data_IF_028188974669
#
_entry.id   IF_028188974669
#
_cell.length_a   1.000
_cell.length_b   1.000
_cell.length_c   1.000
_cell.angle_alpha   90.00
_cell.angle_beta   90.00
_cell.angle_gamma   90.00
#
_symmetry.space_group_name_H-M   'P 1'
#
loop_
_entity.id
_entity.type
_entity.pdbx_description
1 polymer ?
#
# COMPACT_ATOMS: atom_id res chain seq x y z
N UNK A 1 -8.53 11.20 1.99
CA UNK A 1 -7.91 10.28 0.82
C UNK A 1 -8.95 10.66 -0.17
N UNK A 2 -10.06 10.60 -0.84
CA UNK A 2 -10.81 11.55 -1.74
C UNK A 2 -10.45 12.92 -2.38
N UNK A 3 -9.87 13.93 -1.59
CA UNK A 3 -9.08 15.15 -2.16
C UNK A 3 -7.84 14.72 -3.03
N UNK A 4 -7.32 13.94 -2.25
CA UNK A 4 -5.73 13.51 -3.68
C UNK A 4 -5.80 12.93 -4.26
N UNK A 5 -7.39 12.09 -4.59
CA UNK A 5 -7.73 11.55 -5.94
C UNK A 5 -7.67 12.16 -7.12
N UNK A 6 -8.40 13.50 -6.64
CA UNK A 6 -8.68 14.52 -7.17
C UNK A 6 -7.44 15.45 -7.52
N UNK A 7 -6.34 15.70 -6.66
CA UNK A 7 -5.33 17.01 -6.66
C UNK A 7 -4.49 16.20 -6.19
N UNK A 8 -3.48 15.39 -6.70
CA UNK A 8 -2.27 14.75 -6.03
C UNK A 8 -1.28 15.90 -5.34
N UNK A 9 -0.90 16.65 -5.82
CA UNK A 9 -0.41 17.85 -5.39
C UNK A 9 -0.45 18.45 -4.91
N UNK A 10 -2.02 18.58 -3.65
CA UNK A 10 -2.89 19.23 -3.20
C UNK A 10 -3.43 20.67 -4.22
N UNK A 11 -3.17 20.70 -5.54
CA UNK A 11 -4.03 21.42 -6.24
C UNK A 11 -3.74 23.15 -5.81
N UNK A 12 -2.64 23.65 -5.36
CA UNK A 12 -2.55 25.10 -4.41
C UNK A 12 -3.77 25.33 -3.47
N UNK A 13 -4.54 25.07 -2.77
CA UNK A 13 -5.36 24.55 -2.24
C UNK A 13 -5.07 25.31 -0.78
N UNK A 14 -5.71 26.20 -0.27
CA UNK A 14 -4.93 26.22 1.41
C UNK A 14 -5.86 25.21 2.72
N UNK A 15 -6.68 25.23 1.86
CA UNK A 15 -7.75 23.71 2.84
C UNK A 15 -8.31 22.59 2.13
N UNK A 16 -8.48 21.53 2.78
CA UNK A 16 -9.30 20.63 1.70
C UNK A 16 -10.54 21.28 1.63
N UNK A 17 -11.55 22.00 2.54
CA UNK A 17 -12.65 23.12 2.43
C UNK A 17 -12.55 23.56 0.95
N UNK A 18 -11.56 24.10 1.06
CA UNK A 18 -11.52 25.28 -0.01
C UNK A 18 -11.33 24.60 -1.60
N UNK A 19 -10.59 23.22 -1.29
CA UNK A 19 -10.58 22.24 -2.54
C UNK A 19 -11.97 22.00 -2.79
N UNK A 20 -12.91 21.33 -1.96
CA UNK A 20 -14.32 20.70 -2.23
C UNK A 20 -15.07 21.57 -2.52
N UNK A 21 -15.14 22.96 -2.33
CA UNK A 21 -16.20 23.67 -2.17
C UNK A 21 -15.95 24.18 -4.13
N UNK A 22 -15.03 24.14 -4.68
CA UNK A 22 -14.73 24.32 -6.39
C UNK A 22 -15.91 22.94 -6.66
N UNK A 23 -15.73 22.02 -6.27
CA UNK A 23 -16.54 20.63 -6.87
C UNK A 23 -18.13 21.31 -6.95
N UNK A 24 -18.73 22.26 -6.10
CA UNK A 24 -19.74 22.29 -5.55
C UNK A 24 -20.73 23.14 -6.67
N UNK A 25 -20.06 23.75 -7.30
CA UNK A 25 -20.29 24.49 -8.79
C UNK A 25 -20.41 23.90 -9.96
N UNK A 26 -20.05 22.69 -10.00
CA UNK A 26 -19.75 21.61 -10.68
C UNK A 26 -21.00 20.66 -11.02
N UNK A 27 -22.33 20.68 -11.40
CA UNK A 27 -23.30 19.72 -11.23
C UNK A 27 -22.79 18.65 -12.47
N UNK A 28 -22.42 19.44 -13.35
CA UNK A 28 -22.59 17.38 -14.44
C UNK A 28 -20.77 16.52 -13.97
N UNK A 29 -20.02 17.27 -13.01
CA UNK A 29 -19.22 16.74 -12.60
C UNK A 29 -19.50 15.37 -11.25
N UNK A 30 -20.20 16.14 -10.86
CA UNK A 30 -20.99 15.54 -9.55
C UNK A 30 -22.05 14.18 -10.02
N UNK A 31 -22.49 14.48 -10.76
CA UNK A 31 -23.51 13.68 -11.57
C UNK A 31 -23.01 12.23 -12.29
N UNK A 32 -21.55 12.77 -13.10
CA UNK A 32 -20.97 11.32 -13.29
C UNK A 32 -20.56 11.01 -12.46
N UNK A 33 -19.81 11.48 -11.51
CA UNK A 33 -18.83 10.87 -10.14
C UNK A 33 -20.01 9.88 -9.35
N UNK A 34 -21.08 10.33 -9.04
CA UNK A 34 -22.03 9.44 -8.41
C UNK A 34 -22.67 8.13 -8.99
N UNK A 35 -22.20 8.58 -10.77
CA UNK A 35 -22.69 7.20 -11.78
C UNK A 35 -21.19 5.80 -11.56
N UNK A 36 -20.10 6.90 -11.30
CA UNK A 36 -19.12 5.88 -11.93
C UNK A 36 -18.97 5.32 -10.44
N UNK A 37 -19.36 5.96 -8.93
CA UNK A 37 -19.46 5.47 -7.72
C UNK A 37 -20.68 3.91 -7.54
N UNK A 38 -21.55 4.14 -8.29
CA UNK A 38 -22.73 3.68 -8.43
C UNK A 38 -21.72 1.67 -8.89
N UNK A 39 -21.28 2.18 -10.18
CA UNK A 39 -20.67 1.36 -11.60
C UNK A 39 -19.69 0.34 -10.26
N UNK A 40 -18.88 1.09 -10.17
CA UNK A 40 -17.46 0.38 -9.25
C UNK A 40 -18.17 -0.23 -8.34
N UNK A 41 -19.07 -0.23 -6.89
CA UNK A 41 -19.43 -0.81 -6.00
C UNK A 41 -20.11 -1.95 -6.33
N UNK A 42 -20.72 -1.87 -7.21
CA UNK A 42 -21.50 -3.17 -8.00
C UNK A 42 -20.39 -4.10 -8.76
N UNK A 43 -19.07 -3.78 -8.60
CA UNK A 43 -18.32 -4.78 -9.11
C UNK A 43 -17.11 -5.05 -8.32
N UNK A 44 -17.26 -4.78 -7.14
CA UNK A 44 -15.99 -5.19 -6.09
C UNK A 44 -16.16 -6.55 -5.96
N UNK A 45 -15.03 -6.73 -6.24
CA UNK A 45 -14.53 -8.18 -6.58
C UNK A 45 -13.99 -9.38 -4.95
N UNK A 46 -13.63 -8.33 -3.96
CA UNK A 46 -13.62 -8.84 -2.46
C UNK A 46 -14.43 -8.42 -1.85
N UNK A 47 -14.52 -8.88 -0.65
CA UNK A 47 -15.29 -8.31 0.27
C UNK A 47 -14.52 -7.29 1.52
N UNK A 48 -14.25 -6.38 1.69
CA UNK A 48 -13.44 -5.19 2.58
C UNK A 48 -13.49 -5.94 4.07
N UNK A 49 -12.35 -6.10 4.68
CA UNK A 49 -12.72 -6.25 6.00
C UNK A 49 -11.97 -5.13 6.57
N UNK A 50 -12.83 -4.89 8.07
CA UNK A 50 -12.66 -3.42 8.75
C UNK A 50 -10.85 -3.95 9.27
N UNK A 51 -10.04 -3.44 9.41
CA UNK A 51 -8.43 -3.07 10.18
C UNK A 51 -9.11 -2.48 11.54
N UNK A 52 -8.72 -3.83 12.27
CA UNK A 52 -9.04 -3.91 14.19
C UNK A 52 -7.45 -3.09 14.72
N UNK A 53 -8.14 -3.12 16.21
CA UNK A 53 -7.28 -2.64 17.11
C UNK A 53 -6.57 -1.27 17.00
N UNK A 54 -5.63 -0.99 17.12
CA UNK A 54 -5.16 0.40 17.08
C UNK A 54 -5.09 1.06 15.55
N UNK A 55 -5.27 0.32 14.51
CA UNK A 55 -6.05 0.76 13.44
C UNK A 55 -7.08 1.20 12.96
N UNK A 56 -8.01 0.73 14.17
CA UNK A 56 -9.57 0.55 13.62
C UNK A 56 -10.30 2.14 13.05
N UNK A 57 -9.36 3.44 13.35
CA UNK A 57 -9.84 4.55 12.83
C UNK A 57 -8.87 5.05 11.53
N UNK A 58 -8.43 3.74 11.09
CA UNK A 58 -7.25 3.99 10.11
C UNK A 58 -8.85 3.96 8.65
N UNK A 59 -8.86 4.58 7.46
CA UNK A 59 -10.14 4.46 6.88
C UNK A 59 -9.57 3.67 5.74
N UNK A 60 -8.83 2.57 5.64
CA UNK A 60 -8.62 1.67 5.02
C UNK A 60 -9.11 -0.08 5.32
N UNK A 61 -9.15 -0.61 4.86
CA UNK A 61 -9.94 -1.74 5.12
C UNK A 61 -9.52 -3.13 3.96
N UNK A 62 -8.91 -4.73 4.43
CA UNK A 62 -8.09 -5.50 3.82
C UNK A 62 -8.99 -5.91 2.53
N UNK A 63 -8.38 -6.19 1.66
CA UNK A 63 -8.80 -6.73 0.26
C UNK A 63 -9.61 -4.95 -0.18
N UNK A 64 -9.33 -4.11 -0.23
CA UNK A 64 -9.57 -3.21 -0.61
C UNK A 64 -8.34 -2.47 -1.63
N UNK A 65 -8.51 -2.11 -2.78
CA UNK A 65 -7.41 -1.27 -3.64
C UNK A 65 -7.12 -0.06 -3.54
N UNK A 66 -6.12 0.65 -3.45
CA UNK A 66 -5.53 2.18 -2.86
C UNK A 66 -4.92 2.79 -3.67
N UNK A 67 -5.01 3.82 -4.34
CA UNK A 67 -3.74 4.57 -4.62
C UNK A 67 -2.74 5.21 -3.74
N UNK A 68 -1.45 5.41 -4.12
CA UNK A 68 -0.90 6.28 -3.22
C UNK A 68 -1.28 7.38 -2.77
N UNK A 69 -2.35 8.49 -3.27
CA UNK A 69 -3.17 9.23 -3.04
C UNK A 69 -3.77 8.93 -1.81
N UNK A 70 -4.84 7.62 -1.87
CA UNK A 70 -5.73 7.06 -0.62
C UNK A 70 -4.79 6.58 0.50
N UNK A 71 -3.63 5.87 0.10
CA UNK A 71 -2.52 5.26 1.22
C UNK A 71 -2.09 6.20 2.59
N UNK A 72 -1.27 7.34 1.60
CA UNK A 72 -0.52 8.12 2.78
C UNK A 72 -1.55 9.05 3.32
N UNK A 73 -2.34 9.64 2.80
CA UNK A 73 -3.24 10.73 3.93
C UNK A 73 -3.73 9.87 4.61
N UNK A 74 -4.32 8.48 4.56
CA UNK A 74 -4.97 7.89 5.25
C UNK A 74 -3.84 6.97 6.37
N UNK A 75 -2.87 7.09 6.06
CA UNK A 75 -2.02 6.55 6.87
C UNK A 75 -1.18 8.00 8.01
N UNK A 76 -2.28 9.13 7.68
CA UNK A 76 -1.27 10.49 8.65
C UNK A 76 -0.21 11.08 7.73
N UNK A 77 0.23 10.29 6.42
CA UNK A 77 1.57 10.67 6.18
C UNK A 77 1.88 11.49 4.80
N UNK A 78 0.34 12.52 4.43
CA UNK A 78 0.23 13.48 3.81
C UNK A 78 -1.17 14.46 4.47
N UNK A 79 -0.78 15.93 3.75
CA UNK A 79 -1.90 16.96 4.04
C UNK A 79 -1.53 17.50 3.10
N UNK A 80 -3.07 18.05 3.19
CA UNK A 80 -3.02 19.71 2.36
C UNK A 80 -1.88 20.83 2.95
N UNK A 81 -1.40 21.03 4.29
CA UNK A 81 -0.45 21.58 4.68
C UNK A 81 1.01 21.07 4.84
N UNK A 82 1.04 20.28 4.72
CA UNK A 82 2.18 18.98 4.67
C UNK A 82 2.24 18.55 3.33
N UNK A 83 3.37 17.03 3.56
CA UNK A 83 3.63 16.56 2.51
C UNK A 83 2.83 16.62 1.41
N UNK A 84 3.24 16.34 0.21
CA UNK A 84 2.15 15.93 -0.90
C UNK A 84 2.39 14.36 -1.34
N UNK A 85 1.25 13.55 -1.75
CA UNK A 85 1.25 11.92 -2.25
C UNK A 85 2.22 12.06 -3.09
N UNK A 86 2.00 13.01 -4.16
CA UNK A 86 2.94 13.22 -5.50
C UNK A 86 4.24 12.73 -5.16
N UNK A 87 4.97 13.15 -4.29
CA UNK A 87 6.13 13.75 -3.93
C UNK A 87 6.94 11.91 -3.36
N UNK A 88 6.23 11.05 -3.40
CA UNK A 88 6.53 9.77 -2.73
C UNK A 88 6.68 8.85 -3.72
N UNK A 89 7.95 8.27 -3.31
CA UNK A 89 8.77 7.10 -4.54
C UNK A 89 9.01 6.08 -3.97
N UNK A 90 9.57 5.79 -2.69
CA UNK A 90 9.73 5.27 -1.78
C UNK A 90 8.65 3.41 -1.78
N UNK A 91 9.04 2.20 -1.74
CA UNK A 91 8.22 1.33 -1.38
C UNK A 91 8.15 0.74 -0.23
N UNK A 92 8.25 1.47 0.85
CA UNK A 92 8.32 1.04 2.25
C UNK A 92 8.44 2.95 3.11
N UNK A 93 7.42 2.74 4.02
CA UNK A 93 6.64 4.12 4.41
C UNK A 93 6.69 3.51 6.63
N UNK A 94 7.92 4.14 7.39
CA UNK A 94 7.74 4.31 8.29
C UNK A 94 6.35 5.60 8.86
N UNK A 95 5.19 5.10 9.54
CA UNK A 95 4.22 5.81 9.98
C UNK A 95 4.61 6.00 11.50
N UNK A 96 5.01 6.92 11.90
CA UNK A 96 5.27 7.10 13.29
C UNK A 96 4.13 7.23 14.43
N UNK A 97 3.26 8.36 13.45
CA UNK A 97 2.01 8.87 14.76
C UNK A 97 1.25 7.52 14.59
N UNK A 98 1.36 6.07 13.84
CA UNK A 98 0.78 5.01 14.76
C UNK A 98 1.62 3.50 14.48
N UNK A 99 2.89 3.95 14.58
CA UNK A 99 3.82 3.11 14.62
C UNK A 99 3.73 1.91 13.79
N UNK A 100 3.72 2.30 12.73
CA UNK A 100 3.76 1.21 11.81
C UNK A 100 4.40 1.46 10.20
N UNK A 101 5.33 0.18 9.60
CA UNK A 101 5.75 0.24 8.79
C UNK A 101 4.77 -0.19 8.21
N UNK A 102 4.55 0.59 6.54
CA UNK A 102 3.34 0.10 4.98
C UNK A 102 4.52 0.06 4.30
N UNK A 103 4.33 -1.49 3.44
CA UNK A 103 5.49 -2.18 2.90
C UNK A 103 4.52 -2.10 1.32
N UNK A 104 5.09 -1.58 0.22
CA UNK A 104 3.90 -1.08 -0.77
C UNK A 104 5.43 -2.26 -2.10
N UNK A 105 4.50 -3.73 -2.75
CA UNK A 105 5.24 -4.46 -2.79
C UNK A 105 4.62 -4.33 -4.61
N UNK A 106 5.07 -4.07 -5.53
CA UNK A 106 4.96 -4.57 -7.25
C UNK A 106 5.41 -5.62 -7.00
N UNK A 107 4.81 -6.77 -7.50
CA UNK A 107 5.35 -8.16 -7.90
C UNK A 107 6.01 -7.84 -9.18
N UNK A 108 4.89 -7.70 -10.29
CA UNK A 108 5.54 -7.80 -11.64
C UNK A 108 6.36 -6.35 -11.61
N UNK A 109 7.60 -7.32 -12.31
CA UNK A 109 8.32 -5.82 -12.49
C UNK A 109 9.05 -5.52 -14.17
N UNK A 110 8.62 -4.68 -14.55
CA UNK A 110 9.06 -4.48 -16.36
C UNK A 110 10.29 -4.57 -16.35
N UNK A 111 10.77 -5.04 -17.55
CA UNK A 111 12.46 -5.68 -17.67
C UNK A 111 13.14 -4.25 -17.72
N UNK A 112 12.81 -3.17 -18.01
CA UNK A 112 13.18 -2.20 -19.02
C UNK A 112 12.95 -1.31 -17.48
N UNK A 113 12.62 -1.22 -16.26
CA UNK A 113 12.17 -0.22 -14.96
C UNK A 113 13.58 -0.72 -13.98
N UNK A 114 14.05 -2.04 -14.38
CA UNK A 114 15.02 -2.24 -13.04
C UNK A 114 16.19 -3.22 -13.82
N UNK A 115 17.63 -2.84 -12.93
CA UNK A 115 18.76 -3.38 -13.01
C UNK A 115 18.41 -4.83 -12.94
N UNK A 116 19.20 -5.78 -13.24
CA UNK A 116 19.11 -7.40 -12.42
C UNK A 116 19.58 -7.36 -10.75
N UNK A 117 20.35 -6.23 -10.87
CA UNK A 117 20.85 -6.18 -9.37
C UNK A 117 19.51 -5.99 -8.39
N UNK A 118 18.32 -5.29 -8.79
CA UNK A 118 17.19 -4.55 -7.88
C UNK A 118 16.14 -5.44 -7.91
N UNK A 119 16.22 -6.78 -8.46
CA UNK A 119 15.05 -7.87 -8.61
C UNK A 119 14.98 -8.28 -7.11
N UNK A 120 14.47 -7.60 -6.44
CA UNK A 120 13.69 -7.91 -4.98
C UNK A 120 12.44 -9.48 -5.53
N UNK A 121 12.73 -10.72 -4.97
CA UNK A 121 12.09 -11.41 -4.99
C UNK A 121 10.76 -10.91 -3.87
N UNK A 122 9.30 -10.78 -4.38
CA UNK A 122 8.34 -10.57 -3.50
C UNK A 122 7.35 -11.66 -4.12
N UNK A 123 7.16 -12.45 -2.93
CA UNK A 123 5.96 -13.66 -3.45
C UNK A 123 4.95 -13.90 -2.59
N UNK A 124 3.52 -14.64 -2.74
CA UNK A 124 3.26 -15.67 -1.95
C UNK A 124 3.73 -17.14 -1.78
N UNK A 125 4.09 -17.44 -0.15
CA UNK A 125 4.57 -18.80 -0.58
C UNK A 125 3.70 -19.56 -0.17
N UNK A 126 2.29 -18.84 0.43
CA UNK A 126 1.05 -19.80 0.50
C UNK A 126 -0.09 -18.71 0.95
N UNK A 127 -1.28 -19.32 1.11
CA UNK A 127 -2.19 -18.51 1.47
C UNK A 127 -2.20 -17.13 2.56
N UNK A 128 -1.16 -17.55 3.71
CA UNK A 128 -0.92 -16.48 4.53
C UNK A 128 0.53 -16.01 5.17
N UNK A 129 1.10 -17.01 4.24
CA UNK A 129 3.03 -16.55 3.93
C UNK A 129 3.27 -15.67 3.17
N UNK A 130 3.91 -14.40 3.34
CA UNK A 130 4.27 -13.86 2.09
C UNK A 130 5.75 -13.74 2.17
N UNK A 131 6.65 -13.77 0.97
CA UNK A 131 8.34 -13.69 1.02
C UNK A 131 8.34 -12.21 0.74
N UNK A 132 8.76 -11.15 1.08
CA UNK A 132 9.10 -9.55 0.80
C UNK A 132 10.98 -9.65 1.09
N UNK A 133 11.96 -9.05 0.56
CA UNK A 133 13.16 -8.18 0.45
C UNK A 133 12.83 -6.86 0.98
N UNK A 134 13.96 -6.61 2.11
CA UNK A 134 14.01 -5.27 2.23
C UNK A 134 14.88 -4.31 1.12
N UNK A 135 15.13 -2.76 1.81
CA UNK A 135 15.63 -2.12 0.54
C UNK A 135 17.34 -2.84 1.08
N UNK A 136 17.68 -2.69 -0.18
CA UNK A 136 19.37 -3.64 -0.37
C UNK A 136 19.89 -2.41 0.89
N UNK A 137 20.33 -1.47 1.59
CA UNK A 137 20.72 -0.97 2.56
C UNK A 137 20.15 -1.38 4.01
N UNK A 138 18.73 -2.18 4.12
CA UNK A 138 18.48 -2.43 5.54
C UNK A 138 19.44 -3.63 5.73
N UNK A 139 19.95 -3.70 7.04
CA UNK A 139 20.45 -4.73 7.74
C UNK A 139 19.57 -5.63 8.95
N UNK A 140 19.75 -7.02 9.01
CA UNK A 140 19.10 -7.49 10.12
C UNK A 140 19.65 -6.69 11.83
N UNK A 141 20.65 -5.84 11.35
CA UNK A 141 21.27 -4.92 12.75
C UNK A 141 21.15 -3.50 12.57
N UNK A 142 20.12 -3.33 11.73
CA UNK A 142 20.08 -2.01 11.52
C UNK A 142 19.31 -1.07 12.11
N UNK A 143 18.18 -0.08 12.58
CA UNK A 143 16.68 0.47 13.55
C UNK A 143 16.35 -0.07 12.76
N UNK A 144 15.80 -0.23 11.37
CA UNK A 144 14.48 -0.92 10.92
C UNK A 144 14.47 -2.48 10.89
N UNK A 145 15.50 -3.11 10.31
CA UNK A 145 15.79 -4.46 10.71
C UNK A 145 15.48 -4.70 11.90
N UNK A 146 16.16 -4.09 13.08
CA UNK A 146 15.52 -4.46 14.24
C UNK A 146 13.70 -4.26 14.52
N UNK A 147 13.77 -3.05 14.19
CA UNK A 147 12.08 -2.87 14.12
C UNK A 147 11.20 -4.51 13.70
N UNK A 148 11.73 -4.38 12.49
CA UNK A 148 10.63 -5.68 11.74
C UNK A 148 11.00 -7.09 12.76
N UNK A 149 12.27 -7.50 12.69
CA UNK A 149 12.18 -7.99 13.70
C UNK A 149 11.48 -8.18 14.92
N UNK A 150 11.86 -7.41 16.16
CA UNK A 150 11.04 -6.97 17.30
C UNK A 150 9.75 -6.61 17.19
N UNK A 151 8.96 -6.35 16.16
CA UNK A 151 7.77 -5.36 15.79
C UNK A 151 6.96 -6.10 17.34
N UNK A 152 6.50 -6.36 17.30
CA UNK A 152 5.19 -7.44 18.60
C UNK A 152 5.76 -7.21 19.89
N UNK A 153 7.00 -7.34 20.09
CA UNK A 153 7.48 -7.13 21.54
C UNK A 153 7.73 -5.29 21.53
N UNK A 154 7.73 -4.36 20.59
CA UNK A 154 7.91 -2.95 20.71
C UNK A 154 6.43 -2.31 20.20
N UNK A 155 5.41 -2.98 20.26
CA UNK A 155 4.10 -3.13 19.80
C UNK A 155 3.77 -1.97 18.43
N UNK A 156 4.80 -2.41 17.78
CA UNK A 156 4.79 -1.51 16.08
C UNK A 156 4.52 -2.68 14.91
N UNK A 157 3.34 -1.85 14.01
CA UNK A 157 2.88 -3.18 13.31
C UNK A 157 3.65 -2.79 12.18
N UNK A 158 3.06 -3.70 11.35
CA UNK A 158 3.34 -3.67 9.67
C UNK A 158 2.06 -4.12 8.62
N UNK A 159 1.76 -3.11 7.97
CA UNK A 159 0.77 -3.70 6.70
C UNK A 159 1.55 -3.55 5.65
N UNK A 160 0.60 -4.83 4.67
CA UNK A 160 1.58 -5.09 3.65
C UNK A 160 0.02 -4.88 2.67
N UNK A 161 0.90 -3.66 1.31
CA UNK A 161 0.28 -3.64 0.35
C UNK A 161 0.83 -4.46 -0.98
N UNK A 162 0.04 -4.37 -1.79
CA UNK A 162 0.49 -5.82 -2.84
C UNK A 162 -0.15 -4.97 -4.57
N UNK A 163 0.36 -4.66 -5.43
CA UNK A 163 -0.45 -4.90 -6.99
C UNK A 163 0.92 -5.71 -7.90
N UNK A 164 0.26 -5.81 -8.96
CA UNK A 164 0.60 -6.78 -10.15
C UNK A 164 1.83 -5.95 -10.56
N UNK A 165 1.45 -4.88 -10.90
CA UNK A 165 1.98 -4.36 -12.29
C UNK A 165 2.23 -2.85 -11.55
N UNK A 166 2.93 -1.95 -11.80
CA UNK A 166 3.20 -0.71 -11.73
C UNK A 166 2.45 0.10 -12.54
N UNK A 167 1.85 0.37 -13.56
CA UNK A 167 0.67 0.66 -14.67
C UNK A 167 -0.59 -0.17 -14.94
N UNK A 168 -1.51 0.29 -15.04
CA UNK A 168 -2.68 -0.14 -15.77
C UNK A 168 -2.63 0.02 -17.32
N UNK A 169 -3.73 -0.87 -17.68
CA UNK A 169 -3.51 -0.89 -19.54
C UNK A 169 -3.56 0.52 -20.29
N UNK A 170 -4.13 1.44 -19.78
CA UNK A 170 -4.69 2.80 -19.95
C UNK A 170 -3.29 3.53 -19.51
N UNK A 171 -2.45 3.19 -19.02
CA UNK A 171 -0.90 3.37 -19.09
C UNK A 171 -1.26 4.61 -17.24
N UNK A 172 -1.78 4.42 -16.33
CA UNK A 172 -2.72 5.44 -15.55
C UNK A 172 -1.51 3.83 -13.83
N UNK A 173 -1.11 4.44 -12.95
CA UNK A 173 -0.84 4.11 -11.73
C UNK A 173 -1.68 2.69 -11.36
N UNK A 174 -0.78 1.23 -11.11
CA UNK A 174 -2.10 0.54 -10.57
C UNK A 174 -1.99 0.40 -9.08
N UNK A 175 -3.45 0.53 -8.24
CA UNK A 175 -3.99 1.03 -6.81
C UNK A 175 -3.26 -0.62 -6.25
N UNK A 176 -2.59 -0.40 -5.10
CA UNK A 176 -2.39 -1.39 -4.26
C UNK A 176 -3.53 -1.60 -3.28
N UNK A 177 -3.73 -3.55 -3.31
CA UNK A 177 -4.41 -3.63 -2.31
C UNK A 177 -3.79 -4.17 -1.22
N UNK A 178 -4.54 -3.66 -0.01
CA UNK A 178 -4.10 -3.66 0.98
C UNK A 178 -4.54 -5.63 1.27
N UNK A 179 -3.27 -6.21 1.74
CA UNK A 179 -3.50 -7.45 2.32
C UNK A 179 -3.30 -7.75 3.59
N UNK A 180 -3.34 -6.45 4.68
CA UNK A 180 -3.84 -6.05 5.95
C UNK A 180 -2.58 -6.62 6.68
N UNK A 181 -2.65 -6.58 8.14
CA UNK A 181 -1.52 -6.69 8.82
C UNK A 181 -0.63 -8.34 9.27
N UNK A 182 0.34 -7.75 9.24
CA UNK A 182 1.60 -9.31 9.40
C UNK A 182 2.43 -8.97 10.32
N UNK A 183 2.75 -10.19 10.77
CA UNK A 183 3.90 -10.65 11.42
C UNK A 183 5.05 -10.98 11.39
N UNK A 184 5.66 -10.91 11.85
CA UNK A 184 6.95 -11.51 12.00
C UNK A 184 7.85 -13.18 12.02
N UNK A 185 7.82 -13.54 10.76
CA UNK A 185 8.01 -15.11 11.54
C UNK A 185 9.75 -15.66 11.31
N UNK A 186 10.69 -15.00 9.94
CA UNK A 186 12.17 -15.24 10.33
C UNK A 186 12.18 -14.22 8.91
N UNK A 187 13.72 -14.50 8.85
CA UNK A 187 14.88 -13.87 8.12
C UNK A 187 15.97 -14.89 7.57
N UNK A 188 16.19 -14.57 6.23
CA UNK A 188 17.60 -14.96 5.81
C UNK A 188 17.96 -13.57 4.73
N UNK A 189 19.46 -13.49 5.00
CA UNK A 189 20.09 -12.66 4.74
C UNK A 189 20.58 -11.30 5.28
N UNK A 190 20.71 -10.49 4.96
CA UNK A 190 21.37 -9.19 5.94
C UNK A 190 21.07 -7.95 5.15
N UNK A 191 21.61 -7.65 4.20
CA UNK A 191 21.48 -6.44 2.73
C UNK A 191 21.49 -6.89 1.64
N UNK A 192 20.10 -7.05 0.96
CA UNK A 192 19.00 -7.13 2.11
C UNK A 192 18.48 -8.17 2.68
N UNK A 193 17.79 -7.87 3.66
CA UNK A 193 16.96 -9.10 4.71
C UNK A 193 15.43 -9.82 3.65
N UNK A 194 15.57 -11.34 3.27
CA UNK A 194 14.74 -12.02 3.03
C UNK A 194 13.35 -12.16 4.24
N UNK A 195 12.64 -11.59 4.53
CA UNK A 195 11.61 -11.58 5.63
C UNK A 195 10.10 -12.88 4.45
N UNK A 196 9.94 -13.27 5.93
CA UNK A 196 8.83 -14.03 5.62
C UNK A 196 7.53 -13.57 6.61
N UNK A 197 6.65 -12.76 6.22
CA UNK A 197 5.36 -12.23 6.97
C UNK A 197 4.15 -13.55 6.87
N UNK A 198 4.10 -13.20 8.21
CA UNK A 198 2.07 -14.09 8.17
C UNK A 198 1.43 -13.20 8.26
N UNK A 199 0.60 -13.27 7.69
CA UNK A 199 -0.77 -12.36 7.17
C UNK A 199 -1.85 -12.76 8.13
N UNK A 200 -2.75 -11.67 9.04
CA UNK A 200 -3.89 -12.29 9.55
C UNK A 200 -4.84 -12.75 8.16
N UNK A 201 -4.85 -12.23 7.18
CA UNK A 201 -6.28 -12.59 6.40
C UNK A 201 -5.22 -13.72 5.40
N UNK A 202 -6.62 -14.54 4.56
CA UNK A 202 -5.97 -15.29 3.80
C UNK A 202 -5.49 -14.24 2.31
N UNK A 203 -4.53 -15.05 1.94
CA UNK A 203 -4.49 -13.76 0.56
C UNK A 203 -5.59 -14.19 -0.48
N UNK A 204 -6.26 -13.62 -1.26
CA UNK A 204 -7.22 -13.55 -1.99
C UNK A 204 -6.89 -14.30 -3.08
N UNK A 205 -7.62 -15.89 -3.46
CA UNK A 205 -6.87 -16.90 -4.56
C UNK A 205 -6.39 -16.24 -6.03
N UNK A 206 -7.15 -15.23 -6.40
CA UNK A 206 -6.78 -14.14 -7.66
C UNK A 206 -5.52 -13.71 -7.69
N UNK A 207 -5.09 -13.28 -5.96
CA UNK A 207 -3.72 -12.35 -5.71
C UNK A 207 -2.38 -13.74 -5.63
N UNK A 208 -3.25 -14.91 -5.15
CA UNK A 208 -2.39 -15.88 -5.15
C UNK A 208 -1.54 -16.62 -6.62
N UNK A 209 -2.96 -16.94 -7.83
CA UNK A 209 -2.26 -17.46 -8.86
C UNK A 209 -0.94 -16.12 -9.77
N UNK A 210 -0.77 -15.05 -9.49
CA UNK A 210 0.09 -14.10 -10.18
C UNK A 210 0.95 -13.53 -9.09
N UNK A 211 1.10 -14.22 -7.76
CA UNK A 211 2.09 -13.60 -6.21
C UNK A 211 2.72 -14.73 -6.11
N UNK A 212 2.40 -16.26 -6.05
CA UNK A 212 3.29 -17.42 -6.31
C UNK A 212 4.64 -17.12 -6.89
N UNK A 213 5.88 -18.09 -6.53
CA UNK A 213 6.76 -17.94 -7.17
C UNK A 213 6.27 -18.68 -8.25
N UNK A 214 6.70 -18.24 -9.70
CA UNK A 214 6.69 -18.77 -10.83
C UNK A 214 7.65 -19.88 -10.72
N UNK A 215 7.05 -21.26 -10.96
CA UNK A 215 7.86 -22.09 -11.30
C UNK A 215 8.17 -22.38 -13.00
N UNK A 216 9.44 -22.44 -12.59
CA UNK A 216 10.41 -21.68 -13.61
C UNK A 216 10.07 -22.58 -14.89
#
# INVERSE_FOLDING_TARGET
MFFFSLWPLGGGFPSYQAGLDTLLHQPSFRDELHQVLAHVLQQADHVPLPLLGTHATIPLTVHASYSREEILPALGQASVDGRKPGHFREGVKWCENIQTDALLVTLEKDEKDFSPETRYRDYALNDSLFHWESQNQTSEHSPTGVRYQTHKEKGTHVLLFVRRYKQTDIGGPQPWMLMGPAQYVKHTGSKPMAIEWKLFHQIPADVLTYSAIAAG
#
